data_IF_582958739221
#
_entry.id   IF_582958739221
#
_cell.length_a   1.000
_cell.length_b   1.000
_cell.length_c   1.000
_cell.angle_alpha   90.00
_cell.angle_beta   90.00
_cell.angle_gamma   90.00
#
_symmetry.space_group_name_H-M   'P 1'
#
loop_
_entity.id
_entity.type
_entity.pdbx_description
1 polymer ?
#
# COMPACT_ATOMS: atom_id res chain seq x y z
N UNK A 1 9.62 -31.11 8.11
CA UNK A 1 10.26 -30.39 9.13
C UNK A 1 9.27 -29.39 9.24
N UNK A 2 8.74 -29.32 10.19
CA UNK A 2 8.37 -27.52 10.38
C UNK A 2 9.10 -26.99 10.37
N UNK A 3 9.06 -25.55 9.30
CA UNK A 3 9.96 -24.37 9.29
C UNK A 3 10.12 -23.78 10.49
N UNK A 4 9.51 -24.00 11.23
CA UNK A 4 9.32 -23.38 12.98
C UNK A 4 10.94 -23.82 13.44
N UNK A 5 11.40 -25.23 13.35
CA UNK A 5 12.24 -25.33 14.10
C UNK A 5 14.03 -25.13 13.65
N UNK A 6 13.76 -23.91 12.55
CA UNK A 6 14.79 -23.34 11.81
C UNK A 6 15.09 -22.52 12.07
N UNK A 7 14.08 -21.17 12.73
CA UNK A 7 14.06 -20.37 13.62
C UNK A 7 13.25 -19.94 14.33
N UNK A 8 13.86 -20.31 15.31
CA UNK A 8 13.02 -20.16 16.67
C UNK A 8 12.46 -18.52 16.98
N UNK A 9 10.87 -18.35 17.31
CA UNK A 9 10.28 -16.80 16.75
C UNK A 9 9.93 -16.52 16.13
N UNK A 10 10.44 -17.01 14.63
CA UNK A 10 9.48 -16.47 13.27
C UNK A 10 7.67 -17.25 12.88
N UNK A 11 7.10 -16.72 13.42
CA UNK A 11 5.34 -16.71 12.91
C UNK A 11 5.49 -17.98 12.22
N UNK A 12 4.20 -18.76 12.70
CA UNK A 12 4.47 -19.43 11.53
C UNK A 12 3.37 -18.66 10.15
N UNK A 13 4.28 -19.31 8.58
CA UNK A 13 3.36 -18.97 8.15
C UNK A 13 2.19 -19.21 7.69
N UNK A 14 1.25 -18.28 7.64
CA UNK A 14 -0.71 -18.38 7.18
C UNK A 14 -0.32 -18.27 5.99
N UNK A 15 -1.36 -19.02 5.71
CA UNK A 15 -1.67 -19.59 3.78
C UNK A 15 -3.56 -19.79 4.03
N UNK A 16 -4.08 -18.95 3.18
CA UNK A 16 -5.26 -18.84 3.43
C UNK A 16 -5.85 -19.76 2.09
N UNK A 17 -5.00 -19.46 1.14
CA UNK A 17 -4.99 -20.04 -0.44
C UNK A 17 -3.76 -20.45 -0.88
N UNK A 18 -4.44 -22.08 -1.23
CA UNK A 18 -2.91 -22.82 -1.67
C UNK A 18 -2.63 -22.04 -3.26
N UNK A 19 -1.78 -22.80 -3.92
CA UNK A 19 -1.26 -22.81 -5.26
C UNK A 19 -1.70 -23.24 -6.24
N UNK A 20 -3.14 -24.06 -6.15
CA UNK A 20 -4.05 -24.31 -7.05
C UNK A 20 -5.34 -23.78 -7.01
N UNK A 21 -5.06 -22.62 -6.00
CA UNK A 21 -6.55 -21.81 -5.94
C UNK A 21 -7.40 -22.32 -5.19
N UNK A 22 -7.43 -23.03 -4.22
CA UNK A 22 -8.23 -23.75 -3.44
C UNK A 22 -8.00 -23.09 -1.88
N UNK A 23 -9.24 -22.37 -1.40
CA UNK A 23 -8.99 -21.74 -0.36
C UNK A 23 -9.25 -22.76 1.26
N UNK A 24 -8.58 -22.16 2.01
CA UNK A 24 -8.73 -23.32 3.41
C UNK A 24 -8.24 -22.42 4.36
N UNK A 25 -9.35 -23.17 5.37
CA UNK A 25 -9.79 -22.00 6.55
C UNK A 25 -9.00 -22.31 7.52
N UNK A 26 -8.66 -21.09 8.42
CA UNK A 26 -7.56 -20.48 9.32
C UNK A 26 -8.95 -20.11 10.61
N UNK A 27 -8.91 -20.40 11.68
CA UNK A 27 -9.89 -20.14 13.11
C UNK A 27 -9.27 -18.82 13.61
N UNK A 28 -8.41 -18.51 13.03
CA UNK A 28 -8.24 -16.92 13.63
C UNK A 28 -8.27 -15.86 12.25
N UNK A 29 -7.93 -16.15 10.91
CA UNK A 29 -7.71 -15.21 10.47
C UNK A 29 -8.82 -15.35 8.64
N UNK A 30 -9.64 -16.52 8.84
CA UNK A 30 -10.67 -17.10 7.86
C UNK A 30 -11.54 -15.75 7.87
N UNK A 31 -11.97 -14.79 9.05
CA UNK A 31 -12.69 -14.12 9.48
C UNK A 31 -12.49 -12.85 8.78
N UNK A 32 -11.23 -12.43 8.57
CA UNK A 32 -11.03 -11.40 8.11
C UNK A 32 -11.02 -11.18 6.46
N UNK A 33 -11.03 -12.29 6.15
CA UNK A 33 -11.58 -12.34 4.07
C UNK A 33 -13.02 -12.88 3.88
N UNK A 34 -13.84 -13.00 4.89
CA UNK A 34 -14.97 -13.54 4.73
C UNK A 34 -16.12 -12.70 3.55
N UNK A 35 -15.84 -11.02 3.55
CA UNK A 35 -15.92 -10.26 2.69
C UNK A 35 -15.39 -10.40 1.77
N UNK A 36 -14.88 -11.03 1.21
CA UNK A 36 -13.58 -10.70 0.04
C UNK A 36 -14.84 -11.27 -1.18
N UNK A 37 -15.39 -10.67 -2.07
CA UNK A 37 -16.20 -11.17 -3.28
C UNK A 37 -15.52 -11.34 -4.31
N UNK A 38 -15.98 -12.03 -5.29
CA UNK A 38 -15.62 -12.14 -6.85
C UNK A 38 -15.22 -10.81 -7.40
N UNK A 39 -15.66 -10.11 -7.07
CA UNK A 39 -15.62 -8.31 -7.76
C UNK A 39 -13.85 -7.71 -7.46
N UNK A 40 -14.40 -8.11 -5.89
CA UNK A 40 -12.94 -8.19 -5.69
C UNK A 40 -11.92 -7.84 -5.37
N UNK A 41 -12.17 -9.74 -5.92
CA UNK A 41 -10.67 -10.75 -6.45
C UNK A 41 -10.43 -10.41 -7.65
N UNK A 42 -11.74 -10.09 -8.87
CA UNK A 42 -11.68 -9.47 -9.90
C UNK A 42 -10.50 -8.71 -9.79
N UNK A 43 -10.58 -7.19 -9.24
CA UNK A 43 -9.99 -5.75 -9.16
C UNK A 43 -8.74 -6.18 -8.80
N UNK A 44 -8.60 -7.23 -7.78
CA UNK A 44 -7.38 -7.41 -6.64
C UNK A 44 -6.02 -8.29 -8.26
N UNK A 45 -7.05 -8.85 -9.04
CA UNK A 45 -5.94 -9.40 -10.47
C UNK A 45 -5.53 -8.37 -11.21
N UNK A 46 -6.94 -7.40 -11.61
CA UNK A 46 -6.55 -6.50 -12.23
C UNK A 46 -5.26 -5.89 -12.40
N UNK A 47 -5.56 -4.84 -11.26
CA UNK A 47 -4.15 -4.38 -10.25
C UNK A 47 -3.09 -5.24 -10.21
N UNK A 48 -2.95 -6.64 -9.90
CA UNK A 48 -1.89 -7.18 -10.17
C UNK A 48 -1.33 -7.51 -11.86
N UNK A 49 -2.07 -7.27 -12.30
CA UNK A 49 -1.75 -7.50 -13.90
C UNK A 49 -1.08 -6.31 -14.29
N UNK A 50 -2.04 -5.27 -13.97
CA UNK A 50 -1.25 -4.07 -14.47
C UNK A 50 -0.11 -3.24 -14.02
N UNK A 51 0.18 -3.66 -12.65
CA UNK A 51 1.35 -3.08 -12.35
C UNK A 51 1.99 -4.41 -12.49
N UNK A 52 2.25 -5.12 -12.81
CA UNK A 52 3.77 -6.20 -13.88
C UNK A 52 3.80 -5.66 -15.14
N UNK A 53 2.84 -5.53 -16.03
CA UNK A 53 3.07 -5.01 -17.29
C UNK A 53 3.75 -3.00 -16.99
N UNK A 54 3.55 -2.64 -16.59
CA UNK A 54 4.33 -1.62 -16.01
C UNK A 54 5.84 -2.13 -15.31
N UNK A 55 5.50 -2.50 -14.49
CA UNK A 55 7.18 -3.23 -13.82
C UNK A 55 8.02 -3.46 -15.13
N UNK A 56 7.64 -4.69 -15.97
CA UNK A 56 8.15 -5.23 -17.18
C UNK A 56 8.74 -4.02 -18.37
N UNK A 57 7.71 -3.12 -18.57
CA UNK A 57 8.00 -1.95 -19.16
C UNK A 57 8.91 -0.87 -18.61
N UNK A 58 9.00 -0.22 -17.47
CA UNK A 58 9.74 0.27 -16.98
C UNK A 58 10.89 -0.30 -16.31
N UNK A 59 11.09 -1.45 -16.25
CA UNK A 59 12.54 -2.31 -16.57
C UNK A 59 13.44 -2.33 -18.07
N UNK A 60 12.07 -2.35 -18.84
CA UNK A 60 12.91 -1.77 -20.55
C UNK A 60 13.23 -0.67 -20.73
N UNK A 61 12.81 -0.01 -20.12
CA UNK A 61 13.14 1.83 -20.49
C UNK A 61 14.18 1.94 -20.07
N UNK A 62 14.89 1.77 -18.07
CA UNK A 62 15.65 1.65 -17.88
C UNK A 62 16.93 1.11 -18.56
N UNK A 63 16.82 0.27 -19.04
CA UNK A 63 17.80 -0.87 -19.65
C UNK A 63 18.06 -0.18 -21.13
N UNK A 64 17.15 0.89 -21.74
CA UNK A 64 17.02 1.57 -22.71
C UNK A 64 18.40 3.13 -22.97
N UNK A 65 18.16 3.24 -21.08
CA UNK A 65 18.61 4.40 -20.90
C UNK A 65 17.85 5.58 -20.39
N UNK A 66 16.36 5.22 -20.97
CA UNK A 66 15.10 6.55 -20.57
C UNK A 66 14.89 6.74 -19.30
N UNK A 67 15.08 6.14 -18.22
CA UNK A 67 15.21 6.08 -16.92
C UNK A 67 16.71 6.45 -15.87
N UNK A 68 16.74 7.03 -15.54
CA UNK A 68 17.46 6.82 -14.30
C UNK A 68 17.95 5.76 -13.48
N UNK A 69 16.55 5.87 -12.71
CA UNK A 69 16.47 4.30 -11.99
C UNK A 69 15.29 3.91 -12.09
N UNK A 70 14.97 2.06 -12.44
CA UNK A 70 13.79 1.57 -11.83
C UNK A 70 13.99 0.65 -10.87
N UNK A 71 13.06 0.54 -10.11
CA UNK A 71 12.71 -0.54 -8.66
C UNK A 71 12.03 -1.84 -8.76
N UNK A 72 12.44 -2.49 -9.32
CA UNK A 72 11.08 -3.63 -10.07
C UNK A 72 10.60 -4.52 -8.59
N UNK A 73 9.61 -4.78 -9.20
CA UNK A 73 8.21 -5.16 -7.81
C UNK A 73 8.26 -6.78 -8.55
N UNK A 74 8.47 -7.58 -9.12
CA UNK A 74 8.00 -8.42 -9.75
C UNK A 74 7.97 -9.87 -8.47
N UNK A 75 6.72 -10.37 -8.67
CA UNK A 75 6.92 -11.26 -7.25
C UNK A 75 6.31 -10.85 -6.03
N UNK A 76 6.09 -9.34 -5.81
CA UNK A 76 5.44 -9.01 -4.62
C UNK A 76 4.08 -8.18 -5.29
N UNK A 77 3.73 -8.22 -6.28
CA UNK A 77 2.44 -7.52 -6.35
C UNK A 77 1.56 -7.74 -6.07
N UNK A 78 0.84 -8.91 -5.20
CA UNK A 78 0.15 -9.29 -4.25
C UNK A 78 0.24 -8.62 -3.06
N UNK A 79 1.33 -8.91 -2.92
CA UNK A 79 1.52 -8.29 -1.28
C UNK A 79 1.25 -7.03 -1.10
N UNK A 80 1.36 -5.94 -2.53
CA UNK A 80 1.41 -4.40 -2.59
C UNK A 80 -0.37 -4.43 -2.65
N UNK A 81 -0.99 -5.49 -3.22
CA UNK A 81 -2.20 -4.68 -4.01
C UNK A 81 -3.10 -5.49 -2.69
N UNK A 82 -2.93 -6.49 -2.01
CA UNK A 82 -3.83 -6.98 -0.88
C UNK A 82 -3.58 -5.73 0.67
N UNK A 83 -2.64 -5.21 0.47
CA UNK A 83 -2.32 -4.27 1.37
C UNK A 83 -3.29 -2.79 0.88
N UNK A 84 -2.81 -2.30 -0.33
CA UNK A 84 -3.23 -1.03 -0.85
C UNK A 84 -5.19 -1.53 -0.50
N UNK A 85 -5.96 -2.64 -0.98
CA UNK A 85 -7.18 -2.73 -1.02
C UNK A 85 -7.80 -2.79 0.51
N UNK A 86 -6.81 -3.60 1.47
CA UNK A 86 -7.00 -3.14 2.79
C UNK A 86 -7.29 -2.07 3.70
N UNK A 87 -6.54 -0.41 3.29
CA UNK A 87 -6.47 0.37 3.42
C UNK A 87 -8.01 0.88 3.38
N UNK A 88 -8.30 2.48 4.06
CA UNK A 88 -9.50 2.86 3.93
C UNK A 88 -9.42 4.10 3.03
N UNK A 89 -10.33 4.43 2.37
CA UNK A 89 -10.46 5.42 1.27
C UNK A 89 -9.43 6.80 2.04
N UNK A 90 -9.63 7.18 3.38
CA UNK A 90 -9.03 8.12 3.93
C UNK A 90 -7.69 8.16 4.30
N UNK A 91 -7.06 6.76 4.70
CA UNK A 91 -6.06 6.57 5.56
C UNK A 91 -4.70 7.29 4.30
N UNK A 92 -4.01 7.89 5.24
CA UNK A 92 -2.66 8.33 4.47
C UNK A 92 -1.32 7.77 4.67
N UNK A 93 -0.70 6.96 3.52
CA UNK A 93 -0.39 5.76 3.67
C UNK A 93 1.47 6.33 3.09
N UNK A 94 2.21 5.74 3.87
CA UNK A 94 3.94 6.01 3.87
C UNK A 94 4.77 5.27 3.31
N UNK A 95 4.38 4.74 2.24
CA UNK A 95 5.23 4.27 1.12
C UNK A 95 6.71 3.89 1.51
N UNK A 96 7.17 2.88 0.54
CA UNK A 96 8.83 3.10 0.41
C UNK A 96 9.15 3.38 -1.09
N UNK A 97 9.81 3.15 -1.95
CA UNK A 97 9.86 3.12 -3.12
C UNK A 97 9.76 2.23 -4.30
N UNK A 98 8.93 1.15 -4.01
CA UNK A 98 8.73 0.26 -4.73
C UNK A 98 7.28 -0.18 -4.79
N UNK A 99 6.74 0.56 -4.02
CA UNK A 99 5.00 0.29 -3.81
C UNK A 99 4.22 0.93 -4.71
N UNK A 100 4.53 0.54 -6.19
CA UNK A 100 4.25 0.67 -7.60
C UNK A 100 2.26 0.45 -7.61
N UNK A 101 2.04 -0.60 -7.21
CA UNK A 101 1.02 -1.01 -7.04
C UNK A 101 -0.42 -0.27 -6.00
N UNK A 102 0.15 0.26 -5.11
CA UNK A 102 -0.15 0.97 -3.90
C UNK A 102 -0.39 2.16 -4.62
N UNK A 103 0.44 2.56 -5.06
CA UNK A 103 0.07 4.17 -5.85
C UNK A 103 -0.66 4.23 -6.76
N UNK A 104 -0.76 3.24 -7.57
CA UNK A 104 -1.62 2.89 -8.30
C UNK A 104 -3.12 2.99 -8.02
N UNK A 105 -3.25 2.08 -7.04
CA UNK A 105 -4.55 1.82 -6.58
C UNK A 105 -5.40 2.74 -5.50
N UNK A 106 -4.29 4.05 -5.67
CA UNK A 106 -4.27 4.98 -4.79
C UNK A 106 -5.09 6.25 -5.84
N UNK A 107 -4.88 5.83 -7.26
CA UNK A 107 -4.93 6.56 -7.95
C UNK A 107 -3.70 7.34 -8.83
N UNK A 108 -2.61 7.24 -8.59
CA UNK A 108 -1.36 8.22 -8.73
C UNK A 108 -1.32 7.65 -10.31
N UNK A 109 -1.08 8.92 -11.46
CA UNK A 109 -0.61 8.17 -12.73
C UNK A 109 0.66 7.55 -12.98
N UNK A 110 0.74 6.85 -13.20
CA UNK A 110 1.94 6.04 -13.77
C UNK A 110 2.97 6.93 -14.63
N UNK A 111 2.06 8.14 -15.34
CA UNK A 111 2.82 8.44 -16.08
C UNK A 111 3.78 9.72 -14.82
N UNK A 112 3.00 9.90 -13.69
CA UNK A 112 3.75 10.97 -12.76
C UNK A 112 4.19 10.06 -12.30
N UNK A 113 4.33 8.76 -11.49
CA UNK A 113 6.02 8.31 -10.99
C UNK A 113 6.58 8.32 -11.77
N UNK A 114 6.75 7.44 -13.09
CA UNK A 114 7.59 7.59 -14.19
C UNK A 114 8.67 8.81 -13.92
N UNK A 115 8.05 10.20 -14.21
CA UNK A 115 8.93 11.24 -14.06
C UNK A 115 9.98 10.96 -12.90
N UNK A 116 9.68 10.74 -11.52
CA UNK A 116 10.90 10.61 -10.75
C UNK A 116 11.88 9.28 -10.72
N UNK A 117 11.85 8.29 -11.48
CA UNK A 117 12.44 7.37 -11.99
C UNK A 117 13.08 7.81 -12.84
N UNK A 118 12.34 8.61 -14.09
CA UNK A 118 13.11 9.24 -14.91
C UNK A 118 14.20 10.31 -14.53
N UNK A 119 14.00 11.13 -13.62
CA UNK A 119 14.68 11.97 -12.07
C UNK A 119 14.26 13.40 -12.99
N UNK A 120 13.41 13.59 -14.12
CA UNK A 120 12.89 14.83 -14.41
C UNK A 120 12.20 15.64 -13.38
N UNK A 121 11.84 15.30 -12.15
CA UNK A 121 10.63 15.74 -10.98
C UNK A 121 11.04 15.08 -9.81
N UNK A 122 11.43 16.18 -8.53
CA UNK A 122 11.42 15.44 -7.31
C UNK A 122 10.44 14.49 -6.94
N UNK A 123 9.04 14.80 -7.06
CA UNK A 123 7.91 14.02 -6.72
C UNK A 123 7.53 14.51 -7.71
N UNK A 124 6.16 13.22 -7.91
CA UNK A 124 5.52 12.88 -9.47
C UNK A 124 4.41 13.64 -9.04
N UNK A 125 3.71 13.24 -7.92
CA UNK A 125 2.33 13.66 -7.91
C UNK A 125 1.80 14.33 -6.73
N UNK A 126 0.78 14.90 -6.23
CA UNK A 126 0.39 15.95 -5.19
C UNK A 126 -0.21 14.58 -3.70
N UNK A 127 0.42 14.10 -2.84
CA UNK A 127 0.67 13.15 -1.83
C UNK A 127 -0.60 13.52 -0.93
N UNK A 128 -1.74 14.94 -0.91
CA UNK A 128 -2.99 15.39 -0.21
C UNK A 128 -3.54 14.95 -1.32
N UNK A 129 -3.62 14.56 -2.52
CA UNK A 129 -4.62 14.32 -3.30
C UNK A 129 -4.84 12.78 -3.66
N UNK A 130 -3.69 12.27 -3.06
CA UNK A 130 -4.17 10.76 -3.24
C UNK A 130 -4.12 10.09 -1.66
N UNK A 131 -3.72 10.58 -1.27
CA UNK A 131 -3.74 10.06 0.55
C UNK A 131 -2.08 9.29 0.42
N UNK A 132 -1.24 9.47 -0.16
CA UNK A 132 -0.10 8.63 -0.50
C UNK A 132 0.98 9.19 -0.82
N UNK A 133 1.78 9.55 0.80
CA UNK A 133 3.05 10.31 0.47
C UNK A 133 4.08 9.83 -0.12
N UNK A 134 4.98 10.58 -0.75
CA UNK A 134 6.01 11.00 -1.50
C UNK A 134 7.37 9.70 -1.71
N UNK A 135 7.76 9.35 -2.84
CA UNK A 135 8.99 8.19 -2.26
C UNK A 135 9.94 8.86 -1.67
N UNK A 136 10.52 7.92 -0.48
CA UNK A 136 11.73 8.54 0.13
C UNK A 136 12.60 7.19 -0.54
N UNK A 137 13.90 7.67 -1.34
CA UNK A 137 14.77 6.34 -1.40
C UNK A 137 15.71 6.37 -0.14
N UNK A 138 15.39 7.29 0.80
CA UNK A 138 16.28 7.23 2.61
C UNK A 138 15.51 5.86 3.01
N UNK A 139 16.16 4.51 3.57
CA UNK A 139 15.37 3.21 3.65
C UNK A 139 14.81 4.04 5.31
N UNK A 140 13.67 3.20 5.63
CA UNK A 140 12.87 3.44 7.01
C UNK A 140 12.50 4.85 7.47
N UNK A 141 12.93 5.75 6.83
CA UNK A 141 12.83 7.63 6.72
C UNK A 141 11.10 7.36 6.83
N UNK A 142 10.46 7.01 6.28
CA UNK A 142 8.57 6.72 6.52
C UNK A 142 8.40 5.94 7.71
N UNK A 143 9.15 5.89 8.28
CA UNK A 143 8.60 4.81 9.48
C UNK A 143 8.22 5.94 10.40
N UNK A 144 9.08 6.94 11.15
CA UNK A 144 8.89 7.77 11.73
C UNK A 144 8.06 8.95 11.56
N UNK A 145 7.97 9.58 10.18
CA UNK A 145 7.22 9.93 9.52
C UNK A 145 5.23 9.21 9.84
N UNK A 146 5.05 8.06 9.65
CA UNK A 146 3.86 7.30 9.86
C UNK A 146 3.43 7.29 11.17
N UNK A 147 4.85 7.10 11.71
CA UNK A 147 4.12 6.95 13.75
C UNK A 147 3.97 8.75 13.88
N UNK A 148 4.17 9.79 13.26
CA UNK A 148 4.07 11.14 13.82
C UNK A 148 2.85 11.65 13.32
N UNK A 149 2.47 11.24 12.26
CA UNK A 149 1.34 11.38 11.41
C UNK A 149 -0.08 10.81 11.96
N UNK A 150 0.05 9.22 12.72
CA UNK A 150 -0.53 8.95 13.50
C UNK A 150 -1.03 9.15 14.97
N UNK A 151 0.36 9.92 15.58
CA UNK A 151 0.26 10.45 16.55
C UNK A 151 -0.99 11.66 16.93
N UNK A 152 -0.48 12.55 15.23
CA UNK A 152 -1.19 13.87 15.26
C UNK A 152 -2.82 13.16 15.01
N UNK A 153 -3.20 12.18 14.79
CA UNK A 153 -4.69 11.87 14.56
C UNK A 153 -5.24 11.70 15.51
N UNK A 154 -4.62 11.02 16.62
CA UNK A 154 -4.80 10.57 18.04
C UNK A 154 -5.21 12.45 18.68
N UNK A 155 -4.09 13.03 18.68
CA UNK A 155 -4.35 14.05 19.10
C UNK A 155 -5.42 15.36 18.41
N UNK A 156 -5.75 15.26 17.46
CA UNK A 156 -6.92 16.41 16.68
C UNK A 156 -8.22 15.63 17.29
N UNK A 157 -7.84 14.20 17.07
CA UNK A 157 -9.34 13.19 18.17
C UNK A 157 -9.61 13.76 19.49
N UNK A 158 -8.46 13.99 20.32
CA UNK A 158 -8.27 14.23 21.91
C UNK A 158 -9.12 15.58 22.02
N UNK A 159 -8.78 16.73 21.25
CA UNK A 159 -9.11 18.49 20.71
C UNK A 159 -10.52 18.21 20.52
N UNK A 160 -10.97 17.08 19.59
CA UNK A 160 -12.30 17.34 19.07
C UNK A 160 -13.13 16.87 20.17
N UNK A 161 -12.60 15.66 20.88
CA UNK A 161 -13.77 15.36 21.91
C UNK A 161 -13.50 16.11 23.49
N UNK A 162 -12.86 17.29 23.63
CA UNK A 162 -12.96 18.23 24.74
C UNK A 162 -13.47 19.33 24.02
N UNK A 163 -13.38 20.06 23.07
CA UNK A 163 -13.95 21.03 22.69
C UNK A 163 -15.22 21.03 21.63
N UNK A 164 -15.50 19.86 20.77
CA UNK A 164 -16.58 19.67 19.63
C UNK A 164 -16.10 20.50 18.48
N UNK A 165 -14.77 20.89 18.77
CA UNK A 165 -14.04 21.37 17.62
C UNK A 165 -13.26 20.73 16.53
N UNK A 166 -13.79 20.07 15.29
CA UNK A 166 -12.66 19.47 14.53
C UNK A 166 -11.77 19.91 13.81
N UNK A 167 -10.25 20.41 14.35
CA UNK A 167 -9.11 21.03 13.71
C UNK A 167 -8.78 19.58 12.63
N UNK A 168 -9.40 20.36 11.27
CA UNK A 168 -8.84 19.03 10.66
C UNK A 168 -7.23 19.53 9.77
N UNK A 169 -6.48 18.80 10.89
CA UNK A 169 -5.38 18.69 10.52
C UNK A 169 -4.62 17.70 9.40
N UNK A 170 -4.77 17.29 8.30
CA UNK A 170 -4.78 16.79 6.97
C UNK A 170 -4.63 14.85 7.53
N UNK A 171 -5.38 14.77 7.98
CA UNK A 171 -5.67 13.58 7.96
C UNK A 171 -7.03 13.10 8.92
N UNK A 172 -8.30 11.93 8.30
CA UNK A 172 -9.12 12.03 8.88
C UNK A 172 -8.50 10.40 9.44
N UNK A 173 -8.44 10.59 10.64
CA UNK A 173 -8.52 8.88 11.31
C UNK A 173 -10.69 8.89 11.17
N UNK A 174 -10.54 7.70 10.43
CA UNK A 174 -11.52 7.14 9.63
C UNK A 174 -12.79 7.16 11.10
N UNK A 175 -13.69 7.59 10.88
CA UNK A 175 -15.36 7.03 11.99
C UNK A 175 -15.46 5.52 10.92
N UNK A 176 -15.28 4.08 11.33
CA UNK A 176 -15.85 3.12 10.50
C UNK A 176 -17.61 3.12 10.21
N UNK A 177 -18.12 4.02 10.84
CA UNK A 177 -19.91 4.13 10.60
C UNK A 177 -20.26 5.85 9.99
N UNK A 178 -20.32 5.61 8.96
CA UNK A 178 -21.10 6.38 7.89
C UNK A 178 -21.09 6.01 6.79
N UNK A 179 -21.84 4.33 6.38
CA UNK A 179 -22.88 4.19 5.56
C UNK A 179 -24.06 5.31 5.18
N UNK A 180 -24.86 5.37 4.51
CA UNK A 180 -25.91 6.63 4.77
C UNK A 180 -27.54 6.75 4.97
#
# INVERSE_FOLDING_TARGET
MHENEKYPGVPERIQLMDENGKVHENPTFSSYVHDVDAEQLREAYRLMYITRRIDDEGTALQRQGQMALWAPSRGQEAAQVGSALAFAPNDYIFPSYREHAVAFARGVDFRELITVFRGSHTHGWDPKKHNFHVYTKVLAAQVPHAVGYAMGLNFDADIAAETGQLQTGQGQATNPITTP
#
